data_IF_890944383677
#
_entry.id   IF_890944383677
#
_cell.length_a   1.000
_cell.length_b   1.000
_cell.length_c   1.000
_cell.angle_alpha   90.00
_cell.angle_beta   90.00
_cell.angle_gamma   90.00
#
_symmetry.space_group_name_H-M   'P 1'
#
loop_
_entity.id
_entity.type
_entity.pdbx_description
1 polymer ?
#
# COMPACT_ATOMS: atom_id res chain seq x y z
N UNK A 1 93.56 35.13 -20.18
CA UNK A 1 94.37 34.53 -19.40
C UNK A 1 93.23 34.22 -17.91
N UNK A 2 92.97 33.12 -17.36
CA UNK A 2 92.64 32.75 -15.91
C UNK A 2 92.18 33.77 -15.36
N UNK A 3 91.34 33.44 -14.35
CA UNK A 3 90.45 32.06 -13.87
C UNK A 3 89.26 32.63 -13.19
N UNK A 4 88.38 31.41 -12.97
CA UNK A 4 87.45 31.11 -11.80
C UNK A 4 85.93 31.46 -11.87
N UNK A 5 85.46 30.15 -11.95
CA UNK A 5 84.96 29.46 -10.90
C UNK A 5 83.33 30.04 -10.76
N UNK A 6 82.28 29.08 -11.03
CA UNK A 6 81.71 28.17 -10.17
C UNK A 6 80.38 28.55 -9.32
N UNK A 7 79.14 28.36 -9.50
CA UNK A 7 78.38 27.83 -8.92
C UNK A 7 76.76 28.05 -9.57
N UNK A 8 75.92 27.25 -9.96
CA UNK A 8 74.36 26.51 -9.50
C UNK A 8 74.07 25.54 -9.66
N UNK A 9 74.58 24.46 -9.06
CA UNK A 9 73.75 22.98 -9.31
C UNK A 9 73.13 22.23 -8.10
N UNK A 10 72.89 23.75 -7.52
CA UNK A 10 71.97 24.07 -5.91
C UNK A 10 70.39 24.51 -5.92
N UNK A 11 69.86 25.02 -6.76
CA UNK A 11 68.72 25.09 -7.25
C UNK A 11 68.13 23.64 -7.73
N UNK A 12 67.99 23.06 -8.53
CA UNK A 12 67.59 21.89 -8.76
C UNK A 12 67.04 21.32 -8.06
N UNK A 13 68.11 20.84 -7.30
CA UNK A 13 68.33 19.52 -6.03
C UNK A 13 67.24 19.81 -4.79
N UNK A 14 67.06 21.46 -4.51
CA UNK A 14 66.77 21.68 -3.37
C UNK A 14 64.81 21.59 -3.85
N UNK A 15 64.70 22.30 -5.34
CA UNK A 15 63.40 21.73 -6.08
C UNK A 15 62.84 20.49 -5.94
N UNK A 16 63.78 19.68 -6.47
CA UNK A 16 63.23 18.11 -6.50
C UNK A 16 63.10 17.41 -4.92
N UNK A 17 63.87 18.02 -3.70
CA UNK A 17 63.63 17.49 -2.50
C UNK A 17 62.20 18.07 -1.94
N UNK A 18 61.87 19.69 -2.23
CA UNK A 18 60.48 19.89 -1.92
C UNK A 18 59.54 18.96 -2.49
N UNK A 19 59.56 19.01 -3.90
CA UNK A 19 58.91 18.05 -4.37
C UNK A 19 58.36 16.92 -3.58
N UNK A 20 58.99 15.87 -3.44
CA UNK A 20 59.91 14.76 -2.97
C UNK A 20 58.93 15.29 -1.34
N UNK A 21 59.12 15.90 -0.59
CA UNK A 21 58.23 16.06 0.83
C UNK A 21 57.48 16.87 0.61
N UNK A 22 56.78 17.30 -0.03
CA UNK A 22 55.30 17.75 -0.52
C UNK A 22 54.96 16.25 -0.88
N UNK A 23 55.28 15.49 -1.89
CA UNK A 23 54.51 14.11 -2.00
C UNK A 23 54.52 13.14 -0.89
N UNK A 24 55.36 12.95 -0.19
CA UNK A 24 55.26 12.50 1.30
C UNK A 24 54.31 12.82 2.16
N UNK A 25 54.43 14.37 2.38
CA UNK A 25 53.41 14.69 3.08
C UNK A 25 51.93 15.02 2.81
N UNK A 26 51.82 14.55 1.37
CA UNK A 26 50.49 14.58 0.79
C UNK A 26 49.86 12.89 1.07
N UNK A 27 51.11 12.03 0.64
CA UNK A 27 50.82 10.63 1.17
C UNK A 27 50.64 10.19 2.54
N UNK A 28 51.10 11.23 3.10
CA UNK A 28 51.12 11.12 4.92
C UNK A 28 49.83 11.71 4.91
N UNK A 29 49.16 12.64 4.35
CA UNK A 29 48.08 13.40 4.69
C UNK A 29 46.83 12.69 3.84
N UNK A 30 47.27 11.74 2.87
CA UNK A 30 46.40 10.62 2.16
C UNK A 30 46.08 9.81 3.16
N UNK A 31 47.11 9.30 3.50
CA UNK A 31 47.48 8.19 4.95
C UNK A 31 46.58 7.96 6.32
N UNK A 32 46.62 9.84 6.43
CA UNK A 32 46.26 10.10 7.93
C UNK A 32 44.86 11.23 7.62
N UNK A 33 44.65 11.53 6.34
CA UNK A 33 43.56 12.23 6.24
C UNK A 33 42.21 11.01 6.81
N UNK A 34 41.29 11.75 7.45
CA UNK A 34 39.97 11.09 8.37
C UNK A 34 39.43 10.80 6.47
N UNK A 35 39.24 9.57 5.99
CA UNK A 35 38.58 9.19 5.20
C UNK A 35 37.26 9.81 5.40
N UNK A 36 36.48 10.50 4.45
CA UNK A 36 35.10 11.11 4.51
C UNK A 36 34.84 9.74 4.72
N UNK A 37 34.40 9.10 5.27
CA UNK A 37 33.12 8.09 5.57
C UNK A 37 32.03 9.19 5.39
N UNK A 38 31.34 8.66 4.43
CA UNK A 38 29.61 9.74 4.16
C UNK A 38 29.33 9.77 5.63
N UNK A 39 29.24 10.54 6.58
CA UNK A 39 27.94 10.28 7.21
C UNK A 39 27.01 10.40 6.62
N UNK A 40 26.07 9.36 6.74
CA UNK A 40 24.70 9.69 6.11
C UNK A 40 24.42 10.58 6.65
N UNK A 41 22.93 11.02 5.58
CA UNK A 41 22.51 12.29 6.26
C UNK A 41 21.95 12.27 7.87
N UNK A 42 21.67 13.34 8.25
CA UNK A 42 21.68 13.17 10.09
C UNK A 42 20.43 13.14 9.48
N UNK A 43 19.95 11.64 10.73
CA UNK A 43 18.79 10.94 10.68
C UNK A 43 18.32 9.52 10.25
N UNK A 44 19.38 8.62 8.89
CA UNK A 44 19.24 7.99 8.36
C UNK A 44 20.17 6.89 9.15
N UNK A 45 19.59 5.80 9.73
CA UNK A 45 19.83 4.36 10.39
C UNK A 45 20.85 3.30 9.22
N UNK A 46 21.48 3.32 8.90
CA UNK A 46 22.02 2.87 8.01
C UNK A 46 22.78 1.18 8.56
N UNK A 47 23.10 0.25 7.75
CA UNK A 47 23.68 -0.95 7.76
C UNK A 47 24.79 -1.40 6.39
N UNK A 48 25.47 -0.46 6.23
CA UNK A 48 26.64 -1.27 4.76
C UNK A 48 27.24 -2.61 5.26
N UNK A 49 26.99 -3.25 6.15
CA UNK A 49 27.80 -4.63 6.13
C UNK A 49 29.39 -4.95 6.60
N UNK A 50 29.86 -2.95 6.84
CA UNK A 50 31.74 -3.00 7.00
C UNK A 50 32.25 -3.32 8.12
N UNK A 51 31.58 -2.96 9.05
CA UNK A 51 31.89 -3.20 10.64
C UNK A 51 31.31 -4.27 11.26
N UNK A 52 31.68 -5.44 11.85
CA UNK A 52 31.46 -6.34 12.80
C UNK A 52 31.63 -6.12 14.10
N UNK A 53 30.93 -6.87 15.02
CA UNK A 53 31.17 -6.77 16.54
C UNK A 53 30.86 -8.17 16.87
N UNK A 54 31.44 -9.65 16.94
CA UNK A 54 30.72 -10.55 17.01
C UNK A 54 29.58 -11.14 15.78
N UNK A 55 28.22 -11.32 16.63
CA UNK A 55 27.19 -11.42 15.95
C UNK A 55 26.41 -10.18 15.20
N UNK A 56 26.89 -9.50 15.53
CA UNK A 56 25.98 -8.04 15.02
C UNK A 56 27.33 -6.93 14.12
N UNK A 57 26.39 -6.31 13.59
CA UNK A 57 27.03 -5.50 12.33
C UNK A 57 26.43 -4.05 13.47
N UNK A 58 27.53 -3.20 12.70
CA UNK A 58 27.72 -2.16 13.28
C UNK A 58 27.64 -0.53 12.21
N UNK A 59 27.18 0.48 12.55
CA UNK A 59 27.53 1.46 11.73
C UNK A 59 26.82 2.72 12.28
N UNK A 60 27.69 3.90 12.65
CA UNK A 60 27.04 4.76 13.71
C UNK A 60 26.43 4.77 14.70
N UNK A 61 26.55 3.76 15.37
CA UNK A 61 25.78 3.87 16.53
C UNK A 61 25.08 2.95 16.88
N UNK A 62 24.49 2.39 15.79
CA UNK A 62 23.49 1.18 15.70
C UNK A 62 24.26 0.13 15.08
N UNK A 63 23.04 -0.81 15.73
CA UNK A 63 23.21 -2.38 16.40
C UNK A 63 22.53 -2.93 15.29
N UNK A 64 23.20 -4.04 14.17
CA UNK A 64 21.86 -4.52 13.49
C UNK A 64 22.71 -6.10 13.62
N UNK A 65 21.70 -7.22 13.43
CA UNK A 65 21.52 -8.35 13.71
C UNK A 65 22.47 -9.61 12.39
N UNK A 66 22.71 -10.75 12.24
CA UNK A 66 23.41 -11.13 12.05
C UNK A 66 24.90 -10.70 11.31
N UNK A 67 25.70 -10.03 11.67
CA UNK A 67 26.94 -9.76 11.82
C UNK A 67 28.00 -11.19 11.15
N UNK A 68 27.56 -12.35 11.44
CA UNK A 68 28.48 -13.62 11.11
C UNK A 68 28.19 -14.07 9.79
N UNK A 69 26.96 -13.20 8.95
CA UNK A 69 26.64 -13.30 7.26
C UNK A 69 27.63 -12.26 7.18
N UNK A 70 28.66 -11.55 7.44
CA UNK A 70 29.42 -10.75 6.32
C UNK A 70 30.42 -11.52 5.90
N UNK A 71 30.10 -11.25 4.42
CA UNK A 71 30.86 -11.75 3.27
C UNK A 71 31.70 -10.62 2.67
N UNK A 72 32.77 -11.00 1.78
CA UNK A 72 33.37 -10.11 1.40
C UNK A 72 33.50 -10.64 -0.49
N UNK A 73 32.89 -11.98 -0.55
CA UNK A 73 32.39 -12.29 -2.09
C UNK A 73 31.61 -11.56 -2.92
N UNK A 74 30.95 -10.51 -2.52
CA UNK A 74 30.41 -9.60 -2.95
C UNK A 74 29.74 -8.36 -2.47
N UNK A 75 29.55 -7.48 -3.18
CA UNK A 75 29.29 -5.74 -2.01
C UNK A 75 28.91 -5.27 -3.34
N UNK A 76 27.59 -4.27 -2.93
CA UNK A 76 27.11 -3.17 -3.12
C UNK A 76 28.33 -1.78 -3.12
N UNK A 77 28.63 -1.85 -1.90
CA UNK A 77 28.58 -0.76 -1.65
C UNK A 77 30.33 -1.39 -0.55
N UNK A 78 31.62 -0.43 -0.57
CA UNK A 78 32.45 -0.67 0.38
C UNK A 78 33.61 -2.36 -0.39
N UNK A 79 33.26 -3.08 0.71
CA UNK A 79 34.09 -4.49 0.46
C UNK A 79 33.31 -5.38 1.01
N UNK A 80 32.30 -5.40 1.79
CA UNK A 80 31.69 -6.50 2.61
C UNK A 80 29.89 -6.49 2.39
N UNK A 81 29.45 -7.48 2.02
CA UNK A 81 27.46 -7.23 2.24
C UNK A 81 27.20 -8.56 3.20
N UNK A 82 25.92 -8.66 4.01
CA UNK A 82 25.30 -9.31 4.21
C UNK A 82 25.23 -10.56 3.44
N UNK A 83 25.62 -12.11 3.66
CA UNK A 83 25.49 -12.97 2.58
C UNK A 83 24.62 -14.20 3.22
N UNK A 84 23.15 -14.08 3.06
CA UNK A 84 22.26 -14.99 3.58
C UNK A 84 22.47 -16.30 2.40
N UNK A 85 23.05 -17.54 3.37
CA UNK A 85 22.77 -18.84 2.87
C UNK A 85 21.88 -19.59 2.58
N UNK A 86 22.21 -20.60 1.65
CA UNK A 86 20.58 -21.17 1.30
C UNK A 86 20.70 -22.60 2.49
N UNK A 87 19.37 -22.95 2.24
CA UNK A 87 19.20 -23.65 3.74
C UNK A 87 17.53 -24.00 3.79
N UNK A 88 16.96 -24.67 4.68
CA UNK A 88 15.47 -24.82 4.87
C UNK A 88 14.73 -23.60 5.28
N UNK A 89 13.62 -23.66 4.20
CA UNK A 89 13.24 -22.82 4.59
C UNK A 89 13.54 -21.34 4.80
N UNK A 90 12.94 -19.65 5.41
CA UNK A 90 13.26 -18.65 5.33
C UNK A 90 14.32 -18.45 5.64
N UNK A 91 15.89 -18.13 5.66
CA UNK A 91 16.54 -17.59 6.07
C UNK A 91 17.13 -15.69 6.01
N UNK A 92 17.16 -15.86 7.14
CA UNK A 92 17.04 -14.33 7.95
C UNK A 92 18.43 -13.57 7.16
N UNK A 93 18.66 -12.15 7.05
CA UNK A 93 19.97 -11.45 6.82
C UNK A 93 19.66 -10.55 8.08
N UNK A 94 20.73 -9.46 7.86
CA UNK A 94 20.82 -8.27 8.53
C UNK A 94 19.42 -7.79 9.14
N UNK A 95 19.40 -7.22 10.13
CA UNK A 95 17.74 -6.24 10.28
C UNK A 95 18.20 -5.27 11.79
N UNK A 96 17.27 -4.49 11.77
CA UNK A 96 17.00 -3.28 12.69
C UNK A 96 15.65 -3.56 13.62
N UNK A 97 15.95 -3.44 14.95
CA UNK A 97 15.07 -2.98 15.65
C UNK A 97 14.42 -1.81 16.05
N UNK A 98 13.76 -0.68 15.20
CA UNK A 98 13.21 0.48 15.52
C UNK A 98 12.15 0.37 16.96
N UNK A 99 12.96 1.07 17.74
CA UNK A 99 12.39 1.68 19.33
C UNK A 99 11.92 2.82 19.17
N UNK A 100 12.34 3.88 18.66
CA UNK A 100 11.83 5.77 19.21
C UNK A 100 10.90 5.75 17.40
N UNK A 101 10.05 5.89 17.87
CA UNK A 101 8.84 5.92 16.90
C UNK A 101 7.76 6.64 17.61
N UNK A 102 7.03 7.70 17.11
CA UNK A 102 5.37 7.84 17.08
C UNK A 102 4.43 7.57 16.09
N UNK A 103 3.66 7.02 16.48
CA UNK A 103 2.25 6.36 16.00
C UNK A 103 2.09 7.75 14.72
N UNK A 104 1.16 7.11 14.00
CA UNK A 104 1.23 8.05 12.11
C UNK A 104 2.87 8.52 11.69
N UNK A 105 3.91 8.12 12.03
CA UNK A 105 5.21 8.74 11.35
C UNK A 105 5.52 7.61 10.50
N UNK A 106 6.03 8.31 9.46
CA UNK A 106 6.27 8.06 8.13
C UNK A 106 7.88 7.42 7.71
N UNK A 107 8.02 6.25 7.47
CA UNK A 107 9.49 5.58 7.48
C UNK A 107 9.59 5.07 5.52
N UNK A 108 10.80 4.94 5.51
CA UNK A 108 11.07 4.10 4.24
C UNK A 108 12.67 3.59 5.06
N UNK A 109 12.49 2.15 4.89
CA UNK A 109 13.13 1.42 4.42
C UNK A 109 13.85 1.07 3.09
N UNK A 110 15.27 0.92 3.08
CA UNK A 110 15.61 0.37 1.60
C UNK A 110 16.82 -0.94 1.99
N UNK A 111 16.83 -1.82 0.88
CA UNK A 111 17.84 -2.62 0.62
C UNK A 111 18.17 -2.86 -0.84
N UNK A 112 20.21 -2.59 -0.87
CA UNK A 112 20.37 -3.28 -2.01
C UNK A 112 20.65 -4.82 -1.77
N UNK A 113 19.96 -5.78 -3.28
CA UNK A 113 19.85 -6.98 -3.08
C UNK A 113 20.33 -7.83 -4.33
N UNK A 114 21.63 -8.65 -4.45
CA UNK A 114 22.10 -9.53 -5.01
C UNK A 114 21.58 -10.87 -5.35
N UNK A 115 21.05 -11.49 -6.40
CA UNK A 115 21.12 -12.84 -6.25
C UNK A 115 20.43 -13.17 -7.38
N UNK A 116 20.35 -14.68 -7.74
CA UNK A 116 19.93 -15.34 -8.95
C UNK A 116 18.03 -14.73 -9.05
N UNK A 117 17.70 -14.54 -10.19
CA UNK A 117 15.93 -14.41 -10.25
C UNK A 117 14.99 -15.34 -9.97
N UNK A 118 15.58 -16.54 -9.59
CA UNK A 118 14.84 -17.85 -8.86
C UNK A 118 14.89 -17.55 -6.87
N UNK A 119 16.18 -16.80 -6.33
CA UNK A 119 16.40 -17.02 -5.39
C UNK A 119 15.73 -16.13 -4.13
N UNK A 120 14.95 -15.45 -5.16
CA UNK A 120 14.01 -14.78 -3.99
C UNK A 120 14.71 -13.60 -3.29
N UNK A 121 13.99 -12.90 -2.29
CA UNK A 121 14.74 -12.11 -1.41
C UNK A 121 13.72 -10.90 -0.88
N UNK A 122 13.25 -10.98 0.50
CA UNK A 122 12.59 -9.94 0.70
C UNK A 122 13.08 -9.10 1.63
N UNK A 123 12.68 -7.49 1.80
CA UNK A 123 12.56 -6.58 2.42
C UNK A 123 11.42 -6.04 3.75
N UNK A 124 11.43 -6.34 4.40
CA UNK A 124 10.57 -6.14 5.68
C UNK A 124 10.15 -5.41 6.40
N UNK A 125 8.99 -5.40 6.92
CA UNK A 125 8.76 -4.36 8.24
C UNK A 125 7.68 -5.68 9.05
N UNK A 126 7.99 -5.73 10.48
CA UNK A 126 7.29 -5.97 11.54
C UNK A 126 6.88 -6.05 12.49
N UNK A 127 5.84 -5.86 12.95
CA UNK A 127 5.12 -5.26 14.26
C UNK A 127 5.57 -6.26 15.32
N UNK A 128 6.03 -6.13 16.92
CA UNK A 128 6.60 -6.80 17.55
C UNK A 128 5.53 -6.11 18.80
N UNK A 129 5.38 -7.17 19.90
CA UNK A 129 4.33 -7.23 21.06
C UNK A 129 3.37 -7.04 21.11
N UNK A 130 2.87 -8.08 20.06
CA UNK A 130 0.84 -8.32 19.87
C UNK A 130 0.78 -7.62 18.68
N UNK A 131 1.00 -6.51 18.14
CA UNK A 131 0.43 -6.01 17.24
C UNK A 131 0.35 -6.72 16.18
N UNK A 132 -0.51 -6.40 15.26
CA UNK A 132 -0.87 -7.21 14.06
C UNK A 132 -0.13 -6.33 12.54
N UNK A 133 1.04 -6.29 12.49
CA UNK A 133 1.73 -5.56 11.63
C UNK A 133 2.72 -6.14 10.89
N UNK A 134 2.62 -6.39 9.70
CA UNK A 134 3.63 -7.01 8.35
C UNK A 134 3.42 -6.17 7.19
N UNK A 135 4.67 -6.32 6.23
CA UNK A 135 4.98 -5.44 5.25
C UNK A 135 6.09 -6.03 4.90
N UNK A 136 5.71 -6.47 3.42
CA UNK A 136 6.97 -6.72 2.69
C UNK A 136 7.09 -6.73 1.24
N UNK A 137 8.97 -6.46 0.66
CA UNK A 137 8.46 -6.64 -0.94
C UNK A 137 9.70 -7.12 -1.39
N UNK A 138 9.64 -8.10 -2.29
CA UNK A 138 10.71 -8.38 -2.83
C UNK A 138 10.98 -8.27 -4.44
N UNK A 139 9.93 -6.88 -4.68
CA UNK A 139 9.72 -6.14 -6.02
C UNK A 139 10.91 -5.18 -6.17
N UNK A 140 11.89 -5.05 -6.90
CA UNK A 140 13.31 -4.06 -7.10
C UNK A 140 11.91 -2.79 -7.79
N UNK A 141 12.53 -1.79 -6.92
CA UNK A 141 12.36 -0.13 -7.40
C UNK A 141 13.21 -0.22 -8.64
N UNK A 142 14.29 -0.07 -8.75
CA UNK A 142 15.59 -0.24 -9.81
C UNK A 142 16.13 -0.93 -9.73
N UNK A 143 17.34 -1.34 -10.78
CA UNK A 143 18.44 -2.50 -10.80
C UNK A 143 19.76 -1.24 -11.38
N UNK A 144 21.05 -1.94 -10.57
CA UNK A 144 21.87 -1.30 -10.73
C UNK A 144 22.41 -2.05 -12.10
N UNK A 145 23.62 -1.23 -13.13
CA UNK A 145 24.19 -1.83 -14.19
C UNK A 145 24.59 -3.50 -13.54
N UNK A 146 25.70 -2.86 -12.31
CA UNK A 146 26.03 -4.66 -11.78
C UNK A 146 25.09 -5.07 -11.85
N UNK A 147 23.95 -5.73 -12.05
CA UNK A 147 23.03 -6.68 -10.85
C UNK A 147 22.55 -6.44 -9.90
N UNK A 148 22.51 -4.89 -9.00
CA UNK A 148 21.62 -5.50 -7.73
C UNK A 148 20.82 -4.64 -7.72
N UNK A 149 20.06 -4.71 -7.12
CA UNK A 149 18.39 -4.42 -7.11
C UNK A 149 17.95 -3.92 -5.96
N UNK A 150 17.43 -2.29 -6.02
CA UNK A 150 16.85 -1.58 -4.71
C UNK A 150 15.69 -2.59 -4.57
N UNK A 151 15.39 -3.08 -3.45
CA UNK A 151 14.25 -3.00 -2.65
C UNK A 151 13.95 -1.72 -2.15
N UNK A 152 12.47 -1.08 -2.43
CA UNK A 152 12.36 0.10 -1.31
C UNK A 152 10.79 -0.15 -0.80
N UNK A 153 10.43 0.04 0.30
CA UNK A 153 9.62 -0.19 1.18
C UNK A 153 8.61 0.79 2.42
N UNK A 154 7.88 1.70 1.74
CA UNK A 154 7.41 2.97 2.31
C UNK A 154 6.39 2.42 3.56
N UNK A 155 6.11 2.91 4.75
CA UNK A 155 5.37 2.36 5.73
C UNK A 155 5.01 3.79 7.13
N UNK A 156 3.61 3.47 7.07
CA UNK A 156 3.53 4.37 8.39
C UNK A 156 3.53 3.63 9.94
N UNK A 157 3.84 4.14 10.89
CA UNK A 157 3.64 3.41 12.24
C UNK A 157 2.72 3.15 12.76
N UNK A 158 1.94 2.03 12.70
CA UNK A 158 -0.01 2.13 13.31
C UNK A 158 0.08 2.55 14.32
N UNK A 159 -1.21 3.36 14.81
CA UNK A 159 -1.48 3.42 16.18
C UNK A 159 -1.83 2.19 17.20
N UNK A 160 -0.97 1.43 17.40
CA UNK A 160 -1.26 -0.11 18.18
C UNK A 160 -0.38 0.03 19.67
N UNK A 161 -1.54 -0.07 20.82
CA UNK A 161 -1.05 -0.02 21.59
C UNK A 161 -0.21 -1.17 22.25
N UNK A 162 -0.50 -2.19 21.59
CA UNK A 162 0.80 -3.37 21.71
C UNK A 162 1.57 -3.22 20.82
N UNK A 163 2.18 -2.11 20.26
CA UNK A 163 3.32 -2.05 19.63
C UNK A 163 4.75 -1.91 20.50
N UNK A 164 6.01 -2.91 20.58
CA UNK A 164 6.62 -2.36 21.13
C UNK A 164 8.21 -2.03 20.67
N UNK A 165 8.06 -2.84 19.35
CA UNK A 165 8.76 -2.27 18.17
C UNK A 165 8.88 -2.78 16.57
N UNK A 166 9.60 -1.95 15.84
CA UNK A 166 9.07 -2.27 14.49
C UNK A 166 10.71 -3.65 13.96
N UNK A 167 10.58 -4.65 13.32
CA UNK A 167 11.84 -5.17 13.39
C UNK A 167 12.07 -4.51 11.89
N UNK A 168 12.72 -4.35 11.28
CA UNK A 168 13.16 -3.73 9.73
C UNK A 168 14.49 -4.94 9.65
N UNK A 169 13.92 -6.09 8.51
CA UNK A 169 14.87 -6.80 8.06
C UNK A 169 14.44 -7.58 6.70
N UNK A 170 16.05 -8.37 6.17
CA UNK A 170 15.83 -9.06 5.40
C UNK A 170 15.61 -10.35 5.35
N UNK A 171 15.09 -11.36 4.17
CA UNK A 171 14.87 -12.61 4.32
C UNK A 171 14.90 -13.18 3.01
N UNK A 172 15.80 -14.38 2.74
CA UNK A 172 15.56 -15.37 1.45
C UNK A 172 14.43 -16.21 1.25
N UNK A 173 14.46 -17.25 0.27
CA UNK A 173 13.29 -18.42 0.41
C UNK A 173 14.12 -20.04 0.61
N UNK A 174 15.52 -19.48 0.88
CA UNK A 174 16.60 -20.17 1.29
C UNK A 174 17.10 -21.42 0.17
N UNK A 175 16.53 -20.75 -1.00
CA UNK A 175 16.50 -21.83 -2.11
C UNK A 175 18.33 -21.62 -2.93
N UNK A 176 18.71 -20.49 -2.74
CA UNK A 176 20.22 -19.85 -3.47
C UNK A 176 20.68 -19.19 -2.24
N UNK A 177 21.63 -19.02 -2.14
CA UNK A 177 22.24 -18.04 -1.54
C UNK A 177 22.28 -16.02 -1.97
N UNK A 178 21.81 -15.44 -0.94
CA UNK A 178 21.56 -13.84 -1.62
C UNK A 178 22.42 -12.98 -0.63
N UNK A 179 22.97 -12.20 -1.52
CA UNK A 179 23.58 -11.01 -0.75
C UNK A 179 22.37 -9.70 -0.54
N UNK A 180 22.65 -9.19 0.42
CA UNK A 180 22.04 -8.25 1.09
C UNK A 180 23.01 -6.86 1.61
N UNK A 181 23.13 -5.65 1.04
CA UNK A 181 24.01 -4.59 1.81
C UNK A 181 23.13 -3.19 1.24
N UNK A 182 23.66 -2.54 2.49
CA UNK A 182 23.17 -0.68 2.32
C UNK A 182 21.90 -1.07 2.70
N UNK A 183 21.29 -1.53 3.64
CA UNK A 183 19.98 -1.64 4.65
C UNK A 183 19.76 -0.05 5.16
N UNK A 184 19.00 0.63 4.84
CA UNK A 184 18.91 2.40 4.96
C UNK A 184 17.49 2.45 5.51
N UNK A 185 17.83 3.06 6.58
CA UNK A 185 16.07 3.56 7.45
C UNK A 185 16.05 4.63 7.71
N UNK A 186 15.06 6.03 6.65
CA UNK A 186 15.10 6.91 7.37
C UNK A 186 13.45 7.21 7.89
N UNK A 187 13.24 8.12 8.42
CA UNK A 187 12.18 8.73 8.41
C UNK A 187 11.52 9.75 7.34
N UNK A 188 10.26 9.94 7.13
CA UNK A 188 9.91 10.47 5.86
C UNK A 188 9.58 11.52 6.79
N UNK A 189 9.43 13.14 6.30
CA UNK A 189 9.00 14.05 6.64
C UNK A 189 7.93 14.33 5.50
N UNK A 190 6.53 14.25 5.99
CA UNK A 190 5.23 14.44 5.21
C UNK A 190 5.00 15.81 5.17
N UNK A 191 5.11 16.85 4.17
CA UNK A 191 5.49 18.05 4.43
C UNK A 191 3.69 18.44 4.93
N UNK A 192 3.51 19.99 5.49
CA UNK A 192 2.36 19.78 6.39
C UNK A 192 1.11 20.26 5.41
N UNK A 193 1.32 20.59 3.70
CA UNK A 193 0.83 20.63 2.87
C UNK A 193 0.43 19.42 2.31
N UNK A 194 0.69 18.51 2.90
CA UNK A 194 0.55 16.89 2.74
C UNK A 194 -0.61 16.56 2.94
N UNK A 195 -1.79 15.74 2.31
CA UNK A 195 -2.85 15.62 2.26
C UNK A 195 -3.38 15.14 3.96
N UNK A 196 -3.99 15.67 4.32
CA UNK A 196 -4.80 15.22 5.46
C UNK A 196 -6.16 14.29 5.89
N UNK A 197 -6.56 13.51 5.38
CA UNK A 197 -8.03 13.20 5.60
C UNK A 197 -8.80 13.63 7.09
N UNK A 198 -9.71 13.76 6.36
CA UNK A 198 -10.94 14.04 7.54
C UNK A 198 -10.88 11.96 8.42
N UNK A 199 -11.18 12.05 9.79
CA UNK A 199 -11.18 10.65 10.21
C UNK A 199 -12.51 11.07 10.42
N UNK A 200 -12.84 9.94 10.03
CA UNK A 200 -14.55 9.33 10.71
C UNK A 200 -13.87 8.42 11.64
N UNK A 201 -15.02 8.16 12.77
CA UNK A 201 -15.27 6.78 13.45
C UNK A 201 -16.52 5.81 13.61
N UNK A 202 -16.31 5.02 12.89
CA UNK A 202 -17.19 4.03 13.26
C UNK A 202 -17.39 2.84 14.45
N UNK A 203 -18.50 2.82 14.97
CA UNK A 203 -18.75 2.45 16.53
C UNK A 203 -19.72 1.65 15.95
N UNK A 204 -18.89 -0.29 16.23
CA UNK A 204 -20.20 -1.10 16.11
C UNK A 204 -20.05 -2.24 17.39
N UNK A 205 -21.43 -2.60 18.13
CA UNK A 205 -21.39 -2.93 19.08
C UNK A 205 -20.30 -4.74 18.95
N UNK A 206 -20.23 -5.46 20.13
CA UNK A 206 -19.39 -6.56 20.32
C UNK A 206 -20.05 -7.49 19.20
N UNK A 207 -21.73 -7.61 19.09
CA UNK A 207 -22.48 -8.53 18.97
C UNK A 207 -22.78 -8.11 17.07
N UNK A 208 -22.43 -7.04 16.74
CA UNK A 208 -22.67 -6.38 15.64
C UNK A 208 -21.20 -6.75 14.74
N UNK A 209 -20.04 -6.86 15.29
CA UNK A 209 -18.62 -6.89 14.98
C UNK A 209 -18.53 -8.94 15.05
N UNK A 210 -18.76 -9.50 15.74
CA UNK A 210 -18.87 -10.91 15.57
C UNK A 210 -19.68 -11.34 14.66
N UNK A 211 -21.18 -10.91 14.10
CA UNK A 211 -21.71 -11.06 12.88
C UNK A 211 -20.39 -10.29 11.61
N UNK A 212 -20.18 -9.56 11.57
CA UNK A 212 -19.57 -9.15 10.32
C UNK A 212 -18.22 -10.15 10.69
N UNK A 213 -17.86 -10.56 11.18
CA UNK A 213 -16.59 -11.30 11.32
C UNK A 213 -16.98 -12.73 11.19
N UNK A 214 -18.13 -13.24 11.46
CA UNK A 214 -19.07 -14.64 10.89
C UNK A 214 -18.84 -14.72 9.11
N UNK A 215 -19.79 -13.34 9.28
CA UNK A 215 -20.31 -13.57 7.63
C UNK A 215 -18.46 -13.29 6.70
N UNK A 216 -17.68 -12.63 7.22
CA UNK A 216 -16.30 -12.87 6.68
C UNK A 216 -15.66 -14.21 6.89
N UNK A 217 -15.97 -14.79 7.60
CA UNK A 217 -15.44 -16.38 7.80
C UNK A 217 -16.20 -17.02 6.72
N UNK A 218 -17.44 -16.41 6.89
CA UNK A 218 -18.55 -17.74 5.67
C UNK A 218 -17.53 -17.24 4.26
N UNK A 219 -17.45 -15.83 3.68
CA UNK A 219 -16.77 -15.32 2.38
C UNK A 219 -15.20 -15.93 2.70
N UNK A 220 -14.95 -16.16 3.47
CA UNK A 220 -13.25 -16.76 3.13
C UNK A 220 -13.06 -18.19 2.92
N UNK A 221 -14.08 -18.98 3.24
CA UNK A 221 -14.87 -20.41 3.56
C UNK A 221 -15.38 -20.49 2.01
N UNK A 222 -16.52 -19.86 1.07
CA UNK A 222 -16.73 -19.98 0.04
C UNK A 222 -16.00 -19.61 -1.05
N UNK A 223 -15.36 -18.40 -0.91
CA UNK A 223 -14.53 -17.87 -1.69
C UNK A 223 -14.77 -16.73 -2.48
N UNK A 224 -16.09 -16.14 -1.95
CA UNK A 224 -16.97 -15.28 -2.23
C UNK A 224 -17.91 -14.38 -1.07
N UNK A 225 -18.54 -12.74 -1.17
CA UNK A 225 -18.81 -12.41 0.06
C UNK A 225 -20.57 -12.63 -0.84
N UNK A 226 -21.18 -13.32 -0.44
CA UNK A 226 -22.57 -13.39 -0.77
C UNK A 226 -23.52 -12.06 0.10
N UNK A 227 -23.85 -11.33 0.00
CA UNK A 227 -24.53 -9.83 0.89
C UNK A 227 -26.08 -9.92 0.67
N UNK A 228 -27.02 -10.19 1.74
CA UNK A 228 -28.31 -9.52 1.96
C UNK A 228 -28.66 -9.01 2.99
N UNK A 229 -30.22 -8.77 2.87
CA UNK A 229 -30.54 -7.82 3.87
C UNK A 229 -30.92 -8.07 5.40
N UNK A 230 -30.41 -9.23 5.67
CA UNK A 230 -29.97 -9.79 6.89
C UNK A 230 -28.77 -9.55 7.60
N UNK A 231 -27.70 -8.65 6.82
CA UNK A 231 -26.13 -9.30 6.88
C UNK A 231 -26.12 -7.77 7.56
N UNK A 232 -27.13 -7.01 7.43
CA UNK A 232 -27.03 -5.15 8.37
C UNK A 232 -26.52 -5.33 10.06
N UNK A 233 -25.54 -4.57 10.06
CA UNK A 233 -25.82 -4.51 11.87
C UNK A 233 -25.98 -2.80 12.00
N UNK A 234 -26.26 -2.38 13.34
CA UNK A 234 -26.18 -1.43 13.34
C UNK A 234 -24.93 -0.91 14.31
N UNK A 235 -24.64 0.71 14.04
CA UNK A 235 -24.15 1.40 14.27
C UNK A 235 -23.77 1.85 14.61
N UNK A 236 -22.70 3.48 14.84
CA UNK A 236 -22.62 4.84 14.84
C UNK A 236 -21.29 5.10 14.38
N UNK A 237 -21.93 6.44 13.52
CA UNK A 237 -20.82 7.21 12.40
C UNK A 237 -20.89 8.50 13.59
N UNK A 238 -19.26 8.64 13.54
CA UNK A 238 -19.13 9.60 14.73
C UNK A 238 -18.05 10.61 13.33
N UNK A 239 -18.44 11.76 13.30
CA UNK A 239 -17.84 12.76 12.25
C UNK A 239 -17.28 13.87 12.59
N UNK A 240 -16.44 14.18 12.50
CA UNK A 240 -15.71 15.54 13.03
C UNK A 240 -16.40 17.32 13.20
N UNK A 241 -16.76 17.15 12.12
CA UNK A 241 -17.96 18.28 12.40
C UNK A 241 -18.83 18.08 12.72
N UNK A 242 -19.21 17.33 13.12
CA UNK A 242 -20.96 16.86 14.10
C UNK A 242 -20.83 16.89 15.44
N UNK A 243 -21.94 17.65 16.28
CA UNK A 243 -21.60 17.19 17.75
C UNK A 243 -22.26 15.85 18.30
N UNK A 244 -23.16 15.49 17.56
CA UNK A 244 -24.03 14.07 17.04
C UNK A 244 -23.95 13.15 16.44
N UNK A 245 -23.31 11.88 16.74
CA UNK A 245 -22.62 10.85 16.14
C UNK A 245 -24.03 10.80 14.71
N UNK A 246 -23.86 10.05 13.74
CA UNK A 246 -25.04 9.47 12.55
C UNK A 246 -25.23 8.18 12.85
N UNK A 247 -26.70 7.80 13.10
CA UNK A 247 -27.40 6.51 13.44
C UNK A 247 -26.89 5.61 11.83
N UNK A 248 -26.21 4.85 11.78
CA UNK A 248 -26.31 3.81 10.63
C UNK A 248 -26.38 2.52 10.71
N UNK A 249 -26.78 1.56 9.65
CA UNK A 249 -26.38 -0.01 9.58
C UNK A 249 -25.28 0.35 8.58
N UNK A 250 -24.35 -1.05 9.31
CA UNK A 250 -23.49 -1.13 8.04
C UNK A 250 -23.39 -2.71 7.82
N UNK A 251 -22.84 -2.97 6.44
CA UNK A 251 -21.78 -4.78 6.48
C UNK A 251 -20.96 -4.19 5.50
N UNK A 252 -20.53 -5.87 5.93
CA UNK A 252 -19.31 -6.12 4.30
C UNK A 252 -19.42 -5.46 3.38
N UNK A 253 -18.89 -5.03 2.26
CA UNK A 253 -18.96 -4.54 1.08
C UNK A 253 -18.09 -5.48 0.11
N UNK A 254 -18.30 -5.82 -1.21
CA UNK A 254 -17.60 -6.75 -2.03
C UNK A 254 -18.08 -7.76 -2.01
N UNK A 255 -17.71 -8.72 -3.54
CA UNK A 255 -18.31 -9.75 -4.10
C UNK A 255 -17.02 -10.38 -4.08
N UNK A 256 -16.04 -10.00 -3.93
CA UNK A 256 -14.63 -10.62 -3.96
C UNK A 256 -13.67 -10.47 -2.35
N UNK A 257 -12.80 -11.12 -2.46
CA UNK A 257 -12.43 -11.42 -1.05
C UNK A 257 -11.31 -10.19 -1.01
N UNK A 258 -10.96 -9.46 -1.84
CA UNK A 258 -9.89 -8.37 -1.77
C UNK A 258 -11.02 -6.94 -0.82
N UNK A 259 -11.91 -7.24 -0.65
CA UNK A 259 -12.66 -5.90 0.62
C UNK A 259 -12.04 -6.13 1.91
N UNK A 260 -11.91 -7.61 2.24
CA UNK A 260 -11.80 -9.03 3.20
C UNK A 260 -10.52 -9.08 3.41
N UNK A 261 -9.45 -8.54 3.06
CA UNK A 261 -8.31 -9.30 3.31
C UNK A 261 -7.38 -8.50 4.28
N UNK A 262 -7.01 -9.16 5.01
CA UNK A 262 -6.24 -8.78 6.57
C UNK A 262 -7.23 -7.71 7.38
N UNK A 263 -7.22 -6.60 7.97
CA UNK A 263 -7.64 -6.54 9.23
C UNK A 263 -8.71 -4.94 8.21
N UNK A 264 -8.40 -4.56 7.28
CA UNK A 264 -8.94 -3.66 6.31
C UNK A 264 -10.01 -3.61 5.59
N UNK A 265 -10.84 -3.91 6.33
CA UNK A 265 -12.26 -4.76 5.87
C UNK A 265 -13.16 -3.26 5.20
N UNK A 266 -13.68 -3.46 4.00
CA UNK A 266 -14.55 -2.64 3.33
C UNK A 266 -15.66 -3.14 3.23
N UNK A 267 -16.80 -1.69 4.03
CA UNK A 267 -17.74 -1.10 4.93
C UNK A 267 -19.14 -1.07 3.50
N UNK A 268 -19.91 -1.14 3.31
CA UNK A 268 -21.24 -0.47 3.10
C UNK A 268 -22.10 0.24 3.99
N UNK A 269 -22.14 1.30 4.14
CA UNK A 269 -22.95 2.25 5.18
C UNK A 269 -23.99 2.90 5.03
N UNK A 270 -25.43 2.53 5.28
CA UNK A 270 -26.41 3.17 5.33
C UNK A 270 -26.89 4.29 6.37
N UNK A 271 -26.75 5.35 6.45
CA UNK A 271 -27.14 6.38 7.15
C UNK A 271 -29.04 6.26 7.75
N UNK A 272 -29.46 6.46 9.02
CA UNK A 272 -30.98 6.14 9.47
C UNK A 272 -31.52 7.73 9.64
N UNK A 273 -32.28 7.44 9.79
CA UNK A 273 -33.32 8.83 10.41
C UNK A 273 -33.54 9.46 9.73
N UNK A 274 -33.53 9.73 8.54
CA UNK A 274 -33.61 11.26 7.75
C UNK A 274 -32.35 11.97 7.26
N UNK A 275 -31.23 11.62 7.82
CA UNK A 275 -29.89 12.03 7.73
C UNK A 275 -28.97 11.50 7.00
N UNK A 276 -28.22 12.28 6.44
CA UNK A 276 -27.15 12.09 5.19
C UNK A 276 -25.90 12.53 5.79
N UNK A 277 -24.93 12.12 5.24
CA UNK A 277 -23.50 12.12 5.52
C UNK A 277 -23.21 12.76 4.43
N UNK A 278 -22.72 14.11 4.32
CA UNK A 278 -22.53 14.92 2.69
C UNK A 278 -23.13 14.30 2.01
N UNK A 279 -24.77 14.50 2.01
CA UNK A 279 -25.98 14.56 1.50
C UNK A 279 -26.08 12.98 0.69
N UNK A 280 -25.28 11.76 1.51
CA UNK A 280 -24.72 10.66 1.02
C UNK A 280 -26.13 9.71 1.66
N UNK A 281 -26.97 9.16 1.71
CA UNK A 281 -27.79 8.51 2.51
C UNK A 281 -26.97 6.82 2.58
N UNK A 282 -26.32 6.25 1.75
CA UNK A 282 -25.73 4.75 1.63
C UNK A 282 -24.16 5.63 1.08
N UNK A 283 -23.26 5.18 1.27
CA UNK A 283 -22.01 5.04 0.35
C UNK A 283 -21.06 3.87 1.32
N UNK A 284 -20.11 3.62 0.83
CA UNK A 284 -19.04 3.01 0.96
C UNK A 284 -17.83 3.36 1.74
N UNK A 285 -17.25 3.13 2.30
CA UNK A 285 -15.90 3.28 3.10
C UNK A 285 -15.28 1.46 2.60
N UNK A 286 -14.35 1.73 1.94
CA UNK A 286 -13.56 0.71 1.43
C UNK A 286 -11.79 1.13 1.28
N UNK A 287 -11.11 -0.04 1.41
CA UNK A 287 -9.74 -0.04 1.24
C UNK A 287 -8.96 0.64 -0.15
N UNK A 288 -8.19 1.66 -0.56
CA UNK A 288 -8.27 1.84 -1.89
C UNK A 288 -7.81 1.20 -2.54
N UNK A 289 -6.84 -0.27 -2.20
CA UNK A 289 -6.24 -1.20 -2.97
C UNK A 289 -7.20 -2.09 -3.97
N UNK A 290 -8.79 -2.01 -3.56
CA UNK A 290 -9.58 -3.18 -4.17
C UNK A 290 -10.07 -1.80 -4.98
N UNK A 291 -9.40 -0.45 -5.34
CA UNK A 291 -9.45 0.65 -6.42
C UNK A 291 -8.47 0.97 -7.02
N UNK A 292 -7.36 0.39 -6.85
CA UNK A 292 -6.45 0.89 -7.63
C UNK A 292 -5.96 1.99 -6.92
N UNK A 293 -5.82 2.74 -5.59
CA UNK A 293 -4.94 3.52 -5.09
C UNK A 293 -5.67 4.95 -5.83
N UNK A 294 -4.56 5.62 -6.24
CA UNK A 294 -5.08 6.96 -7.08
C UNK A 294 -5.49 7.30 -7.94
N UNK A 295 -5.62 6.17 -8.89
CA UNK A 295 -6.16 5.78 -10.41
C UNK A 295 -7.96 6.04 -9.88
N UNK A 296 -8.27 5.39 -9.28
CA UNK A 296 -9.73 5.70 -9.28
C UNK A 296 -10.14 6.91 -9.01
N UNK A 297 -9.33 7.47 -8.10
CA UNK A 297 -9.65 8.83 -7.22
C UNK A 297 -9.48 10.07 -8.97
N UNK A 298 -8.49 9.53 -10.02
CA UNK A 298 -7.96 10.22 -10.84
C UNK A 298 -8.92 10.02 -11.87
N UNK A 299 -9.51 9.25 -12.03
CA UNK A 299 -10.42 9.03 -13.13
C UNK A 299 -11.57 9.35 -12.65
N UNK A 300 -12.09 9.55 -11.62
CA UNK A 300 -13.55 10.42 -10.98
C UNK A 300 -12.71 12.11 -11.24
N UNK A 301 -12.08 12.41 -11.05
CA UNK A 301 -11.46 14.10 -11.70
C UNK A 301 -12.02 14.03 -12.29
N UNK A 302 -11.34 13.25 -13.49
CA UNK A 302 -11.52 13.42 -14.76
C UNK A 302 -13.26 13.35 -15.48
N UNK A 303 -13.86 12.43 -15.23
CA UNK A 303 -15.28 11.69 -15.06
C UNK A 303 -15.97 13.48 -14.75
N UNK A 304 -15.69 14.03 -13.41
CA UNK A 304 -16.19 15.40 -13.40
C UNK A 304 -15.90 16.29 -14.48
N UNK A 305 -14.41 16.56 -14.52
CA UNK A 305 -14.16 17.76 -15.49
C UNK A 305 -14.75 17.34 -16.85
N UNK A 306 -14.93 16.26 -17.39
CA UNK A 306 -15.23 16.31 -18.70
C UNK A 306 -16.87 16.08 -18.65
N UNK A 307 -17.61 16.55 -17.31
CA UNK A 307 -19.30 16.20 -17.05
C UNK A 307 -19.82 14.90 -17.43
N UNK A 308 -19.11 13.98 -16.98
CA UNK A 308 -19.22 12.36 -16.80
C UNK A 308 -20.14 12.47 -15.38
N UNK A 309 -21.71 11.73 -15.36
CA UNK A 309 -21.87 11.64 -14.09
C UNK A 309 -21.16 10.43 -13.46
N UNK A 310 -20.73 10.55 -12.52
CA UNK A 310 -19.79 9.98 -11.37
C UNK A 310 -20.05 9.61 -10.31
N UNK A 311 -20.06 8.80 -9.47
CA UNK A 311 -20.07 8.69 -7.69
C UNK A 311 -19.13 9.83 -7.19
N UNK A 312 -19.73 10.41 -6.80
CA UNK A 312 -18.80 11.03 -5.30
C UNK A 312 -17.98 10.46 -4.53
N UNK A 313 -16.53 10.17 -4.71
CA UNK A 313 -15.28 9.52 -4.25
C UNK A 313 -14.43 10.62 -3.75
N UNK A 314 -13.65 10.29 -2.77
CA UNK A 314 -12.60 11.35 -2.02
C UNK A 314 -12.06 9.98 -1.08
N UNK A 315 -10.83 10.41 -0.73
CA UNK A 315 -10.11 9.72 0.93
C UNK A 315 -10.67 10.23 1.94
N UNK A 316 -10.41 9.29 3.13
CA UNK A 316 -10.93 9.49 4.32
C UNK A 316 -10.44 9.12 5.57
N UNK A 317 -9.83 8.73 6.36
CA UNK A 317 -9.32 8.20 7.91
C UNK A 317 -10.67 7.75 8.32
N UNK A 318 -10.40 6.35 8.59
CA UNK A 318 -11.62 5.21 9.40
C UNK A 318 -10.77 4.93 10.49
N UNK A 319 -11.70 4.98 11.94
CA UNK A 319 -11.36 4.35 12.45
C UNK A 319 -12.74 3.17 12.97
N UNK A 320 -11.77 1.80 13.70
CA UNK A 320 -13.02 1.28 13.52
C UNK A 320 -13.38 1.48 15.24
N UNK A 321 -14.27 1.25 16.24
CA UNK A 321 -13.73 0.73 17.78
C UNK A 321 -12.95 1.43 18.53
N UNK A 322 -12.15 2.49 17.98
CA UNK A 322 -10.81 3.22 18.73
C UNK A 322 -9.91 2.71 17.67
N UNK A 323 -9.73 1.76 17.44
CA UNK A 323 -8.58 1.50 16.10
C UNK A 323 -8.44 2.21 15.24
N UNK A 324 -7.06 3.11 14.83
CA UNK A 324 -6.98 3.62 13.37
C UNK A 324 -6.41 2.64 12.26
N UNK A 325 -7.47 2.24 11.88
CA UNK A 325 -7.32 1.76 10.36
C UNK A 325 -6.82 2.36 9.63
N UNK A 326 -6.23 3.72 9.19
CA UNK A 326 -5.39 4.46 8.42
C UNK A 326 -6.41 4.69 7.32
N UNK A 327 -6.10 5.36 6.05
CA UNK A 327 -6.66 6.06 4.93
C UNK A 327 -7.74 4.82 3.71
N UNK A 328 -8.95 5.57 4.03
CA UNK A 328 -9.95 4.65 3.33
C UNK A 328 -10.36 5.56 2.16
N UNK A 329 -10.92 4.89 1.26
CA UNK A 329 -12.06 5.97 0.30
C UNK A 329 -13.74 5.26 0.48
N UNK A 330 -13.90 6.82 0.24
CA UNK A 330 -15.66 6.71 0.61
C UNK A 330 -16.18 6.83 -1.06
N UNK A 331 -17.41 6.10 -0.77
CA UNK A 331 -18.11 6.32 -2.56
C UNK A 331 -19.15 6.05 -2.00
N UNK A 332 -20.41 7.20 -2.86
CA UNK A 332 -21.15 7.18 -2.89
C UNK A 332 -21.77 6.25 -3.63
N UNK A 333 -23.02 5.75 -2.83
CA UNK A 333 -23.94 4.93 -3.81
C UNK A 333 -24.89 5.37 -4.59
N UNK A 334 -25.68 4.29 -5.59
CA UNK A 334 -26.43 4.90 -6.66
C UNK A 334 -28.00 4.80 -6.13
N UNK A 335 -28.16 5.98 -6.12
CA UNK A 335 -29.41 6.36 -5.43
C UNK A 335 -29.52 7.89 -5.88
N UNK A 336 -30.91 8.00 -6.07
CA UNK A 336 -31.24 9.85 -6.67
C UNK A 336 -30.39 10.83 -6.58
N UNK A 337 -30.03 10.95 -5.31
CA UNK A 337 -29.27 11.81 -4.46
C UNK A 337 -27.80 12.59 -5.70
N UNK A 338 -27.49 10.99 -6.06
CA UNK A 338 -25.71 11.09 -7.20
C UNK A 338 -26.25 12.21 -8.57
N UNK A 339 -27.70 12.07 -9.07
CA UNK A 339 -27.44 12.45 -10.15
C UNK A 339 -28.43 13.94 -9.88
N UNK A 340 -28.98 14.40 -8.50
CA UNK A 340 -29.74 15.76 -7.93
C UNK A 340 -28.36 16.18 -7.60
N UNK A 341 -27.24 15.77 -7.25
CA UNK A 341 -26.26 16.43 -6.69
C UNK A 341 -24.96 17.18 -8.01
N UNK A 342 -25.20 16.63 -9.00
CA UNK A 342 -24.62 17.05 -10.19
C UNK A 342 -25.50 17.88 -10.97
N UNK A 343 -26.31 18.35 -10.69
CA UNK A 343 -28.00 18.94 -10.70
C UNK A 343 -28.27 18.57 -12.33
N UNK A 344 -28.64 17.37 -11.90
CA UNK A 344 -29.01 16.49 -13.36
C UNK A 344 -30.72 16.28 -12.54
N UNK A 345 -31.50 15.84 -13.38
CA UNK A 345 -32.92 15.74 -13.12
C UNK A 345 -33.46 14.40 -12.42
N UNK A 346 -33.70 13.67 -11.19
CA UNK A 346 -34.04 12.52 -10.97
C UNK A 346 -34.44 11.78 -12.15
N UNK A 347 -34.31 10.47 -12.41
CA UNK A 347 -34.62 9.66 -13.23
C UNK A 347 -33.87 7.90 -12.42
N UNK A 348 -34.70 7.26 -13.48
CA UNK A 348 -33.87 5.73 -13.33
C UNK A 348 -32.45 5.57 -13.51
N UNK A 349 -31.87 5.03 -12.16
CA UNK A 349 -30.53 4.52 -12.81
C UNK A 349 -30.44 2.84 -13.07
N UNK A 350 -29.87 2.55 -14.23
CA UNK A 350 -29.98 1.40 -14.70
C UNK A 350 -28.64 0.50 -14.57
N UNK A 351 -29.23 -0.56 -14.05
CA UNK A 351 -27.94 -1.88 -13.91
C UNK A 351 -28.00 -3.34 -14.47
N UNK A 352 -27.23 -3.84 -14.99
CA UNK A 352 -27.13 -4.96 -15.54
C UNK A 352 -27.41 -5.85 -14.57
N UNK A 353 -28.50 -6.84 -14.18
CA UNK A 353 -28.19 -7.54 -13.48
C UNK A 353 -27.24 -9.30 -13.13
N UNK A 354 -26.18 -8.93 -12.35
CA UNK A 354 -25.41 -9.97 -12.17
C UNK A 354 -25.85 -11.36 -11.18
N UNK A 355 -26.77 -11.50 -10.86
CA UNK A 355 -27.22 -12.71 -10.30
C UNK A 355 -26.74 -14.32 -11.14
N UNK A 356 -27.01 -14.00 -12.16
CA UNK A 356 -26.41 -15.65 -12.82
C UNK A 356 -24.92 -15.60 -13.28
N UNK A 357 -24.44 -14.25 -13.12
CA UNK A 357 -22.80 -14.35 -13.84
C UNK A 357 -22.55 -14.87 -12.11
N UNK A 358 -22.86 -14.63 -10.86
CA UNK A 358 -22.52 -15.10 -9.38
C UNK A 358 -22.27 -16.59 -9.47
N UNK A 359 -23.89 -16.92 -9.77
CA UNK A 359 -24.38 -18.10 -9.95
C UNK A 359 -23.32 -19.25 -10.43
N UNK A 360 -23.00 -18.74 -11.39
CA UNK A 360 -21.51 -19.26 -12.34
C UNK A 360 -20.12 -19.79 -11.67
N UNK A 361 -20.17 -18.52 -11.00
CA UNK A 361 -18.91 -18.53 -10.72
C UNK A 361 -18.96 -19.07 -8.88
N UNK A 362 -19.55 -19.05 -8.79
CA UNK A 362 -20.28 -19.93 -7.08
C UNK A 362 -19.77 -21.49 -7.45
N UNK A 363 -20.63 -21.99 -8.51
CA UNK A 363 -20.87 -23.58 -9.01
C UNK A 363 -19.26 -24.13 -9.43
N UNK A 364 -18.30 -22.89 -10.20
CA UNK A 364 -17.11 -23.54 -10.49
C UNK A 364 -16.42 -23.54 -9.24
N UNK A 365 -16.37 -22.84 -8.23
CA UNK A 365 -15.65 -22.61 -7.19
C UNK A 365 -15.96 -23.66 -6.22
N UNK A 366 -17.18 -24.28 -6.08
CA UNK A 366 -17.87 -25.53 -5.48
C UNK A 366 -17.32 -26.94 -5.83
N UNK A 367 -17.34 -26.91 -7.44
CA UNK A 367 -17.35 -27.61 -8.26
C UNK A 367 -15.55 -28.47 -8.39
N UNK A 368 -14.74 -27.40 -8.64
CA UNK A 368 -13.45 -27.05 -9.17
C UNK A 368 -12.17 -26.54 -7.67
N UNK A 369 -13.15 -25.85 -6.89
CA UNK A 369 -12.10 -25.48 -6.34
C UNK A 369 -11.04 -23.82 -6.44
N UNK A 370 -11.58 -23.34 -7.93
CA UNK A 370 -10.71 -22.64 -8.94
C UNK A 370 -11.86 -22.12 -9.61
N UNK A 371 -11.40 -20.59 -10.24
CA UNK A 371 -12.15 -19.97 -11.27
C UNK A 371 -11.69 -20.50 -12.66
N UNK A 372 -12.37 -20.71 -13.41
CA UNK A 372 -11.49 -21.01 -15.57
C UNK A 372 -11.79 -19.97 -15.54
N UNK A 373 -10.84 -19.20 -15.78
CA UNK A 373 -10.84 -17.67 -16.47
C UNK A 373 -10.66 -17.63 -18.36
N UNK A 374 -10.66 -19.04 -18.76
CA UNK A 374 -10.61 -19.22 -20.33
C UNK A 374 -11.64 -19.33 -20.60
N UNK A 375 -12.62 -19.74 -19.82
CA UNK A 375 -13.92 -20.42 -20.26
C UNK A 375 -15.03 -19.51 -20.53
N UNK A 376 -15.32 -18.58 -21.54
CA UNK A 376 -16.32 -17.84 -22.06
C UNK A 376 -17.88 -18.26 -21.36
N UNK A 377 -18.56 -17.61 -20.64
CA UNK A 377 -19.55 -18.10 -19.83
C UNK A 377 -20.93 -17.02 -20.05
N UNK A 378 -21.90 -17.35 -21.18
CA UNK A 378 -22.63 -16.91 -21.40
C UNK A 378 -23.44 -15.59 -20.30
N UNK A 379 -23.31 -16.22 -19.44
CA UNK A 379 -24.31 -15.44 -17.55
C UNK A 379 -23.31 -14.27 -17.77
N UNK A 380 -22.09 -14.10 -18.55
CA UNK A 380 -21.11 -12.63 -17.76
C UNK A 380 -21.10 -11.76 -18.94
N UNK A 381 -22.19 -12.36 -20.00
CA UNK A 381 -22.45 -11.04 -20.96
C UNK A 381 -23.17 -9.70 -20.87
N UNK A 382 -23.33 -8.83 -21.20
CA UNK A 382 -24.45 -7.84 -20.70
C UNK A 382 -25.96 -8.35 -21.32
N UNK A 383 -25.55 -8.45 -22.47
CA UNK A 383 -26.59 -8.99 -23.11
C UNK A 383 -27.36 -9.91 -23.03
N UNK A 384 -27.40 -11.19 -21.92
CA UNK A 384 -27.87 -11.77 -21.58
C UNK A 384 -28.48 -11.41 -20.65
N UNK A 385 -28.06 -10.38 -19.75
CA UNK A 385 -28.34 -9.45 -18.38
C UNK A 385 -29.70 -8.95 -18.60
N UNK A 386 -30.41 -9.22 -17.22
CA UNK A 386 -32.01 -8.29 -17.57
C UNK A 386 -31.23 -7.04 -17.24
N UNK A 387 -32.33 -5.94 -17.64
CA UNK A 387 -31.56 -4.63 -16.96
C UNK A 387 -32.74 -4.22 -15.68
N UNK A 388 -32.57 -3.68 -14.82
CA UNK A 388 -33.08 -3.38 -13.69
C UNK A 388 -32.79 -1.81 -13.16
N UNK A 389 -33.71 -1.31 -12.58
CA UNK A 389 -33.30 0.04 -12.05
C UNK A 389 -32.53 -0.47 -10.19
N UNK A 390 -31.49 0.81 -9.70
CA UNK A 390 -31.45 0.86 -8.40
C UNK A 390 -32.45 1.16 -7.37
N UNK A 391 -32.95 1.22 -7.19
CA UNK A 391 -34.26 1.09 -5.81
C UNK A 391 -35.64 1.05 -6.56
N UNK A 392 -35.58 0.21 -7.33
CA UNK A 392 -36.57 0.13 -8.38
C UNK A 392 -37.72 -0.26 -7.34
N UNK A 393 -37.94 -1.01 -6.26
CA UNK A 393 -39.23 -1.04 -5.33
C UNK A 393 -40.01 0.41 -5.27
N UNK A 394 -38.70 1.61 -4.86
CA UNK A 394 -39.46 2.78 -4.85
C UNK A 394 -40.04 3.60 -5.80
N UNK A 395 -38.90 3.43 -6.86
CA UNK A 395 -39.21 4.20 -8.13
C UNK A 395 -40.33 3.67 -8.80
N UNK A 396 -40.69 2.33 -8.51
CA UNK A 396 -42.33 2.13 -9.40
C UNK A 396 -43.56 2.52 -8.61
N UNK A 397 -43.18 2.99 -7.68
CA UNK A 397 -44.34 3.59 -6.62
C UNK A 397 -44.63 5.46 -7.19
N UNK A 398 -43.79 5.78 -8.45
CA UNK A 398 -44.42 6.97 -8.87
C UNK A 398 -44.69 6.53 -10.32
N UNK A 399 -46.04 6.69 -11.05
CA UNK A 399 -46.14 6.99 -12.07
C UNK A 399 -45.28 7.63 -13.70
N UNK A 400 -44.87 8.45 -12.88
CA UNK A 400 -44.21 9.16 -14.13
C UNK A 400 -42.48 8.35 -13.97
N UNK A 401 -41.86 7.96 -12.85
CA UNK A 401 -40.85 7.52 -13.01
C UNK A 401 -40.71 5.93 -13.69
N UNK A 402 -41.67 5.64 -13.41
CA UNK A 402 -42.07 3.94 -14.07
C UNK A 402 -42.45 3.96 -15.50
N UNK A 403 -42.48 5.12 -15.89
CA UNK A 403 -42.71 5.51 -17.52
C UNK A 403 -41.61 5.16 -17.92
N UNK A 404 -40.59 6.56 -17.12
CA UNK A 404 -39.24 6.73 -17.82
C UNK A 404 -38.28 5.79 -17.57
N UNK A 405 -38.61 5.04 -16.69
CA UNK A 405 -37.98 3.53 -16.15
C UNK A 405 -38.32 2.26 -17.52
N UNK A 406 -39.44 2.59 -17.83
CA UNK A 406 -39.27 1.37 -19.02
C UNK A 406 -38.96 2.28 -20.15
N UNK A 407 -39.17 3.28 -20.31
CA UNK A 407 -38.47 4.32 -21.72
C UNK A 407 -37.13 3.61 -22.06
N UNK A 408 -36.30 4.30 -20.98
CA UNK A 408 -34.95 3.86 -19.89
C UNK A 408 -33.99 2.60 -20.72
N UNK A 409 -35.15 1.68 -20.49
CA UNK A 409 -34.57 0.23 -20.18
C UNK A 409 -35.34 -0.30 -21.84
N UNK A 410 -36.07 0.32 -22.30
CA UNK A 410 -35.84 0.01 -23.59
C UNK A 410 -34.96 0.78 -24.32
N UNK A 411 -34.21 1.56 -24.54
CA UNK A 411 -33.26 2.90 -24.69
C UNK A 411 -32.22 1.64 -24.81
N UNK A 412 -31.55 0.91 -23.60
CA UNK A 412 -30.32 0.17 -23.38
C UNK A 412 -30.58 -0.71 -24.31
N UNK A 413 -31.38 -1.33 -23.83
CA UNK A 413 -31.84 -3.06 -24.94
C UNK A 413 -31.34 -2.44 -26.35
N UNK A 414 -32.13 -1.16 -26.96
CA UNK A 414 -31.88 -0.65 -28.35
C UNK A 414 -30.45 -0.85 -28.86
N UNK A 415 -29.92 -0.10 -28.17
CA UNK A 415 -27.72 0.14 -27.27
C UNK A 415 -27.60 -1.54 -27.71
N UNK A 416 -27.95 -2.26 -26.55
CA UNK A 416 -27.42 -3.67 -26.85
C UNK A 416 -27.53 -4.39 -28.13
N UNK A 417 -28.56 -4.53 -28.48
CA UNK A 417 -28.60 -5.11 -30.02
C UNK A 417 -28.61 -4.50 -31.39
N UNK A 418 -27.72 -3.06 -31.23
CA UNK A 418 -27.53 -2.27 -32.02
C UNK A 418 -28.21 -1.68 -32.68
N UNK A 419 -29.48 -1.61 -32.44
CA UNK A 419 -30.67 -0.90 -33.01
C UNK A 419 -30.83 0.73 -32.93
N UNK A 420 -30.38 1.12 -31.78
CA UNK A 420 -29.59 2.71 -31.88
C UNK A 420 -28.49 2.75 -31.48
N UNK A 421 -27.42 3.76 -32.52
CA UNK A 421 -26.32 4.42 -32.30
C UNK A 421 -26.41 5.15 -30.44
N UNK A 422 -25.47 5.34 -30.09
CA UNK A 422 -25.04 6.18 -28.49
C UNK A 422 -25.50 7.39 -28.14
#
# INVERSE_FOLDING_TARGET
>A
MILSESRSKTTHRKWFAWALLLLSLAGIAWHFAPRWRQAGPEGIILCDAETRRGDLFYHNGHTFGKGELQSSERAFSGKYSCRVPAGDGLQFGFGYELRQFRAGEWYEATAWRYGPLQAGGSLVVQGHGGAAFYRSTDYPLEASPAGWQRLQLSFFVPDDPELDYLHIYVYSDGKMPVYFDDLSIRRLEVPETAFQPAALELRIDEEGLARLEQKREEALRTGILETGDDDWVNARLRVPEQIEPLEVKVRLKGDWLDHLRDDKWSFRVRVRGGSAWRGMHTFSLHTPEARDWLSEWLLHELWKREDVLTTRYDFIGLRLNGRDLGVYAYEEHFEKQLVEHQQRREGPILRFQENGMWDAVKRQLQLNGYLQYKVDQPARRPENAAIEAFGESDLLKSEVLTQQFRQARNLAQQLLDGSRPP
#
